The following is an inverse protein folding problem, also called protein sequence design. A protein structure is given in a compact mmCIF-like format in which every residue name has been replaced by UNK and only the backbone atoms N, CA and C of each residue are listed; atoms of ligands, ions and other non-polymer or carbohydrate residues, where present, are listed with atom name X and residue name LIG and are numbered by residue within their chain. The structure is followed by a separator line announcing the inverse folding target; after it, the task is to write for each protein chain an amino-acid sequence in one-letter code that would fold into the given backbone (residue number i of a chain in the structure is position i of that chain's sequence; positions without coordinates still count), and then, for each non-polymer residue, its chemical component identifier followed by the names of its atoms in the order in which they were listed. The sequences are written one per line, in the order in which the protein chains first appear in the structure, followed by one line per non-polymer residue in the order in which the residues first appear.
data_IF_268602098816
#
_entry.id   IF_268602098816
#
_cell.length_a   1.000
_cell.length_b   1.000
_cell.length_c   1.000
_cell.angle_alpha   90.00
_cell.angle_beta   90.00
_cell.angle_gamma   90.00
#
_symmetry.space_group_name_H-M   'P 1'
#
loop_
_entity.id
_entity.type
_entity.pdbx_description
1 polymer ?
#
# COMPACT_ATOMS: atom_id res chain seq x y z
N UNK A 1 -15.03 4.31 4.17
CA UNK A 1 -14.55 2.56 4.39
C UNK A 1 -13.62 2.75 5.33
N UNK A 2 -14.18 1.02 5.70
CA UNK A 2 -13.59 0.82 6.81
C UNK A 2 -12.46 0.26 6.65
N UNK A 3 -12.01 -0.10 5.30
CA UNK A 3 -10.80 -0.78 5.08
C UNK A 3 -9.07 0.26 4.98
N UNK A 4 -9.67 1.60 5.06
CA UNK A 4 -8.89 2.14 4.63
C UNK A 4 -9.22 4.04 5.22
N UNK A 5 -7.96 4.45 5.90
CA UNK A 5 -8.25 6.31 6.73
C UNK A 5 -7.31 6.78 5.89
N UNK A 6 -7.36 7.35 5.87
CA UNK A 6 -6.12 9.06 5.56
C UNK A 6 -6.23 9.22 6.94
N UNK A 7 -4.44 9.56 7.25
CA UNK A 7 -4.00 10.07 8.83
C UNK A 7 -4.20 11.39 8.53
N UNK A 8 -3.72 12.05 9.59
CA UNK A 8 -2.92 13.86 9.63
C UNK A 8 -2.09 14.23 9.03
N UNK A 9 -0.98 13.42 8.94
CA UNK A 9 0.14 13.36 8.22
C UNK A 9 0.00 13.22 6.47
N UNK A 10 -1.16 13.00 6.47
CA UNK A 10 -1.13 12.43 4.36
C UNK A 10 -0.75 11.47 4.41
N UNK A 11 -0.37 10.51 5.09
CA UNK A 11 -0.38 9.41 4.88
C UNK A 11 -1.82 8.47 4.46
N UNK A 12 -1.77 7.03 4.22
CA UNK A 12 -2.75 6.34 4.57
C UNK A 12 -2.36 5.22 5.28
N UNK A 13 -3.63 4.54 6.09
CA UNK A 13 -3.74 3.11 6.63
C UNK A 13 -4.47 2.45 6.22
N UNK A 14 -4.30 1.18 5.73
CA UNK A 14 -5.45 0.38 5.22
C UNK A 14 -5.05 -0.87 5.51
N UNK A 15 -6.00 -1.67 5.33
CA UNK A 15 -5.88 -3.39 6.15
C UNK A 15 -5.43 -4.12 4.62
N UNK A 16 -4.49 -5.10 5.29
CA UNK A 16 -3.79 -5.55 4.72
C UNK A 16 -4.16 -6.59 3.13
N UNK A 17 -5.65 -6.91 3.41
CA UNK A 17 -6.35 -7.40 2.66
C UNK A 17 -8.05 -6.47 1.88
N UNK A 18 -7.45 -5.43 1.88
CA UNK A 18 -7.85 -4.55 1.10
C UNK A 18 -8.02 -4.86 -0.20
N UNK A 19 -8.74 -5.16 -1.17
CA UNK A 19 -8.77 -5.34 -2.49
C UNK A 19 -7.97 -3.68 -3.71
N UNK A 20 -6.90 -4.38 -4.47
CA UNK A 20 -5.86 -3.24 -4.72
C UNK A 20 -6.64 -2.53 -6.03
N UNK A 21 -8.12 -2.91 -6.31
CA UNK A 21 -8.63 -2.21 -7.59
C UNK A 21 -9.23 -0.85 -6.92
N UNK A 22 -10.12 -1.06 -5.19
CA UNK A 22 -10.34 -0.59 -4.18
C UNK A 22 -9.16 0.81 -4.11
N UNK A 23 -7.90 0.32 -3.82
CA UNK A 23 -7.15 1.40 -3.05
C UNK A 23 -6.61 1.77 -4.00
N UNK A 24 -7.02 1.84 -5.30
CA UNK A 24 -6.24 2.90 -5.86
C UNK A 24 -6.75 4.26 -6.49
N UNK A 25 -7.87 3.84 -5.97
CA UNK A 25 -8.94 5.18 -5.95
C UNK A 25 -8.40 6.56 -4.72
N UNK A 26 -7.75 5.97 -4.05
CA UNK A 26 -7.18 6.72 -2.99
C UNK A 26 -5.75 6.82 -3.24
N UNK A 27 -5.20 5.51 -3.22
CA UNK A 27 -3.69 5.52 -3.45
C UNK A 27 -3.25 5.10 -4.91
N UNK A 28 -2.63 6.34 -5.93
CA UNK A 28 -2.29 5.72 -7.38
C UNK A 28 -0.81 4.97 -6.73
N UNK A 29 -1.49 3.44 -7.28
CA UNK A 29 -0.29 2.59 -7.86
C UNK A 29 0.37 2.33 -9.48
N UNK A 30 1.19 1.55 -9.50
CA UNK A 30 1.60 1.13 -10.89
C UNK A 30 1.73 -0.24 -10.68
N UNK A 31 0.41 -0.76 -10.71
CA UNK A 31 -0.26 -2.26 -10.74
C UNK A 31 0.19 -2.94 -12.11
N UNK A 32 0.68 -4.08 -12.51
CA UNK A 32 0.87 -4.91 -13.41
C UNK A 32 -0.77 -5.37 -13.79
N UNK A 33 -0.99 -5.09 -14.76
CA UNK A 33 -2.39 -5.56 -15.27
C UNK A 33 -2.53 -6.90 -15.21
N UNK A 34 -1.30 -7.79 -15.51
CA UNK A 34 -0.90 -9.08 -15.77
C UNK A 34 -1.18 -9.47 -14.60
N UNK A 35 -1.01 -9.46 -13.31
CA UNK A 35 -0.87 -9.70 -11.81
C UNK A 35 -1.65 -10.91 -11.42
N UNK A 36 -1.55 -11.53 -10.42
CA UNK A 36 -2.14 -12.81 -10.05
C UNK A 36 -2.60 -12.31 -8.83
N UNK A 37 -1.87 -11.48 -7.78
CA UNK A 37 -2.28 -10.69 -6.56
C UNK A 37 -3.30 -10.21 -6.37
N UNK A 38 -4.37 -9.77 -5.67
CA UNK A 38 -5.45 -8.88 -5.71
C UNK A 38 -5.76 -7.84 -4.30
N UNK A 39 -4.71 -7.83 -3.62
CA UNK A 39 -4.79 -7.35 -2.67
C UNK A 39 -3.46 -6.94 -2.07
N UNK A 40 -3.50 -6.03 -1.09
CA UNK A 40 -2.20 -5.30 -0.63
C UNK A 40 -1.42 -6.28 -0.24
N UNK A 41 -2.00 -6.85 0.77
CA UNK A 41 -0.92 -8.19 1.13
C UNK A 41 -0.05 -9.23 0.27
N UNK A 42 -1.12 -9.52 -0.95
CA UNK A 42 -0.66 -9.91 -1.94
C UNK A 42 0.29 -8.88 -2.96
N UNK A 43 0.32 -8.46 -2.92
CA UNK A 43 1.76 -7.23 -3.41
C UNK A 43 2.81 -6.86 -2.72
N UNK A 44 2.57 -7.08 -1.50
CA UNK A 44 3.98 -6.73 -0.74
C UNK A 44 4.77 -7.86 -0.76
N UNK A 45 4.11 -9.24 -0.43
CA UNK A 45 4.33 -10.88 -0.91
C UNK A 45 4.94 -10.57 -2.13
N UNK A 46 4.63 -10.39 -3.51
CA UNK A 46 4.85 -10.43 -4.59
C UNK A 46 6.52 -9.81 -4.46
N UNK A 47 6.14 -8.46 -4.49
CA UNK A 47 7.18 -8.02 -3.97
C UNK A 47 8.69 -8.38 -3.15
N UNK A 48 7.95 -9.08 -1.92
CA UNK A 48 9.66 -9.39 -1.17
C UNK A 48 9.74 -11.20 -1.83
N UNK A 49 8.96 -11.73 -1.73
CA UNK A 49 8.91 -13.30 -2.18
C UNK A 49 8.93 -13.69 -1.18
N UNK A 50 8.47 -12.89 0.35
CA UNK A 50 8.16 -13.63 1.45
C UNK A 50 6.97 -13.05 2.12
N UNK A 51 6.65 -13.15 3.90
CA UNK A 51 5.64 -12.52 3.90
C UNK A 51 6.44 -11.67 4.80
N UNK A 52 6.27 -9.94 4.42
CA UNK A 52 6.68 -9.42 5.27
C UNK A 52 7.00 -9.41 6.85
N UNK A 53 8.32 -8.48 7.26
CA UNK A 53 8.46 -8.17 8.56
C UNK A 53 7.24 -7.13 9.31
N UNK A 54 7.60 -6.91 10.78
CA UNK A 54 6.43 -5.42 11.07
C UNK A 54 7.51 -4.57 10.74
N UNK A 55 7.16 -3.30 10.45
CA UNK A 55 8.00 -2.42 9.92
C UNK A 55 8.33 -2.01 8.83
N UNK A 56 8.86 -3.32 8.03
CA UNK A 56 9.06 -3.25 6.62
C UNK A 56 8.65 -2.43 5.81
N UNK A 57 9.71 -1.89 4.94
CA UNK A 57 8.92 -1.07 3.79
C UNK A 57 9.32 -1.59 2.12
N UNK A 58 8.48 -1.34 1.70
CA UNK A 58 8.43 -1.77 0.31
C UNK A 58 8.07 -0.43 -0.44
N UNK A 59 8.67 0.37 -1.83
CA UNK A 59 8.44 0.81 -2.67
C UNK A 59 7.97 0.88 -3.63
N UNK A 60 6.80 1.80 -3.60
CA UNK A 60 5.94 1.06 -4.96
C UNK A 60 5.60 1.86 -5.85
N UNK A 61 6.03 2.66 -7.11
CA UNK A 61 5.40 3.87 -7.46
C UNK A 61 5.86 4.92 -6.54
N UNK A 62 5.03 5.94 -6.34
CA UNK A 62 5.50 7.29 -5.62
C UNK A 62 5.29 6.92 -4.12
N UNK A 63 4.81 5.72 -3.55
CA UNK A 63 4.53 5.15 -2.10
C UNK A 63 5.75 4.26 -1.59
N UNK A 64 5.88 4.59 -0.15
CA UNK A 64 6.21 3.62 0.65
C UNK A 64 5.39 2.90 1.06
N UNK A 65 5.13 1.18 1.20
CA UNK A 65 4.05 0.71 2.07
C UNK A 65 4.57 -0.19 3.20
N UNK A 66 4.72 0.45 4.08
CA UNK A 66 5.55 -0.06 5.63
C UNK A 66 4.24 -1.05 6.28
N UNK A 67 4.61 -2.28 6.55
CA UNK A 67 3.88 -3.04 7.19
C UNK A 67 3.55 -2.73 8.96
N UNK A 68 2.63 -2.86 9.12
CA UNK A 68 2.27 -1.99 10.79
C UNK A 68 2.19 -3.62 11.66
N UNK A 69 1.12 -4.10 10.63
CA UNK A 69 1.25 -5.21 11.94
C UNK A 69 0.75 -6.78 11.21
N UNK A 70 0.87 -7.92 11.60
CA UNK A 70 1.37 -8.77 11.28
C UNK A 70 0.42 -9.95 11.97
N UNK A 71 -0.24 -10.62 12.09
CA UNK A 71 -1.28 -11.27 12.66
C UNK A 71 -1.61 -13.26 11.94
N UNK A 72 -0.70 -13.90 12.79
CA UNK A 72 -0.97 -15.33 12.03
C UNK A 72 -0.65 -15.26 10.80
N UNK A 73 0.87 -14.89 10.64
CA UNK A 73 1.11 -14.89 9.18
C UNK A 73 0.54 -14.03 8.00
N UNK A 74 -0.64 -13.01 8.34
CA UNK A 74 -1.10 -12.63 7.69
C UNK A 74 -1.02 -11.31 8.09
N UNK A 75 -0.93 -9.72 6.69
CA UNK A 75 -0.20 -8.61 6.77
C UNK A 75 -2.07 -8.16 7.40
N UNK A 76 -1.98 -7.76 8.56
CA UNK A 76 -3.44 -6.82 8.96
C UNK A 76 -3.28 -5.46 8.58
N UNK A 77 -2.48 -4.68 8.52
CA UNK A 77 -2.29 -3.18 8.59
C UNK A 77 -1.09 -3.35 7.78
N UNK A 78 -1.29 -1.98 6.85
CA UNK A 78 -0.07 -1.22 5.87
C UNK A 78 -0.12 0.43 5.80
N UNK A 79 0.76 1.03 6.00
CA UNK A 79 0.59 2.36 6.17
C UNK A 79 1.42 2.75 4.45
N UNK A 80 0.64 3.85 4.10
CA UNK A 80 0.88 4.10 2.35
C UNK A 80 1.38 5.79 2.33
N UNK A 81 2.38 5.64 2.43
CA UNK A 81 2.94 6.95 2.76
C UNK A 81 3.50 7.62 1.53
N UNK A 82 3.08 9.17 1.08
CA UNK A 82 3.70 9.24 -0.49
C UNK A 82 4.87 10.11 -0.38
N UNK A 83 5.66 9.50 -1.23
CA UNK A 83 6.74 10.00 -0.97
C UNK A 83 6.98 10.97 -1.46
N UNK A 84 6.01 11.86 -2.31
CA UNK A 84 6.25 12.90 -3.08
C UNK A 84 4.77 13.77 -2.81
N UNK A 85 5.06 14.96 -2.35
CA UNK A 85 3.83 15.94 -2.12
C UNK A 85 2.60 15.91 -3.08
N UNK A 86 1.18 16.06 -2.75
CA UNK A 86 0.60 16.32 -3.80
C UNK A 86 0.85 17.36 -4.89
N UNK A 87 0.60 18.41 -4.12
CA UNK A 87 1.74 19.60 -5.67
C UNK A 87 2.61 18.82 -6.43
N UNK A 88 3.36 18.38 -6.08
CA UNK A 88 4.47 17.81 -7.21
C UNK A 88 4.15 16.83 -7.91
N UNK A 89 2.91 16.27 -7.49
CA UNK A 89 2.35 14.72 -8.00
C UNK A 89 1.55 15.72 -9.28
N UNK A 90 0.72 16.99 -9.08
CA UNK A 90 -0.51 17.65 -9.33
C UNK A 90 0.65 18.52 -11.22
N UNK A 91 1.79 18.55 -10.06
CA UNK A 91 2.83 19.66 -11.00
C UNK A 91 3.27 18.95 -12.57
N UNK A 92 3.22 17.36 -13.04
CA UNK A 92 3.62 16.38 -13.53
C UNK A 92 3.09 16.80 -14.87
N UNK A 93 2.23 17.26 -15.56
CA UNK A 93 1.46 17.33 -16.32
C UNK A 93 2.36 17.96 -17.50
#
# INVERSE_FOLDING_TARGET
RHDIQKNADGSWTANGHMPLEDLVQYVPLPLDEKREYHTIAGLLMEYLQRIPQPGEEVQVGDYLLKTLQIENHRVQKVQLIPLRDEEELDFEV
#
